data_IF_044648037958
#
_entry.id   IF_044648037958
#
_cell.length_a   1.000
_cell.length_b   1.000
_cell.length_c   1.000
_cell.angle_alpha   90.00
_cell.angle_beta   90.00
_cell.angle_gamma   90.00
#
_symmetry.space_group_name_H-M   'P 1'
#
loop_
_entity.id
_entity.type
_entity.pdbx_description
1 polymer ?
#
# COMPACT_ATOMS: atom_id res chain seq x y z
N UNK A 1 -0.32 0.36 -9.94
CA UNK A 1 -1.42 1.37 -9.49
C UNK A 1 -2.06 1.70 -10.09
N UNK A 2 -1.77 1.28 -11.33
CA UNK A 2 -2.91 1.91 -12.29
C UNK A 2 -4.28 1.01 -12.34
N UNK A 3 -4.14 -0.61 -12.07
CA UNK A 3 -5.58 -1.39 -11.86
C UNK A 3 -6.14 -0.81 -10.80
N UNK A 4 -5.88 -0.76 -9.19
CA UNK A 4 -6.72 0.13 -8.43
C UNK A 4 -7.05 1.22 -8.98
N UNK A 5 -6.64 2.49 -9.24
CA UNK A 5 -6.84 3.37 -9.69
C UNK A 5 -8.29 3.62 -11.00
N UNK A 6 -7.64 2.22 -11.86
CA UNK A 6 -8.84 2.22 -13.05
C UNK A 6 -10.20 1.31 -12.43
N UNK A 7 -9.91 0.95 -11.24
CA UNK A 7 -11.27 -0.14 -10.12
C UNK A 7 -12.15 1.62 -9.69
N UNK A 8 -11.14 2.35 -9.14
CA UNK A 8 -11.79 3.67 -8.69
C UNK A 8 -12.59 3.99 -9.28
N UNK A 9 -12.15 4.71 -10.60
CA UNK A 9 -12.78 5.29 -11.41
C UNK A 9 -13.73 4.92 -12.16
N UNK A 10 -13.78 3.67 -12.62
CA UNK A 10 -15.08 2.74 -12.89
C UNK A 10 -16.27 2.57 -12.00
N UNK A 11 -15.82 2.47 -10.57
CA UNK A 11 -17.31 2.51 -9.38
C UNK A 11 -17.45 3.95 -9.40
N UNK A 12 -16.86 5.24 -9.53
CA UNK A 12 -17.10 6.43 -9.93
C UNK A 12 -18.31 6.54 -10.65
N UNK A 13 -17.98 5.68 -12.09
CA UNK A 13 -18.88 6.40 -13.11
C UNK A 13 -20.09 5.82 -13.08
N UNK A 14 -19.57 4.54 -12.53
CA UNK A 14 -21.36 3.53 -11.85
C UNK A 14 -22.25 4.59 -11.50
N UNK A 15 -22.03 4.94 -10.41
CA UNK A 15 -23.00 5.83 -9.18
C UNK A 15 -23.12 6.90 -10.24
N UNK A 16 -22.00 7.59 -10.98
CA UNK A 16 -22.80 8.67 -11.86
C UNK A 16 -23.40 8.47 -12.68
N UNK A 17 -23.05 7.28 -13.63
CA UNK A 17 -24.48 7.02 -14.60
C UNK A 17 -25.85 6.25 -13.65
N UNK A 18 -25.85 5.84 -12.71
CA UNK A 18 -27.00 5.49 -11.90
C UNK A 18 -27.59 6.64 -11.37
N UNK A 19 -27.16 8.13 -10.83
CA UNK A 19 -27.55 9.08 -10.63
C UNK A 19 -28.52 9.81 -11.65
N UNK A 20 -27.95 9.71 -12.79
CA UNK A 20 -28.50 10.36 -14.09
C UNK A 20 -29.19 10.00 -14.80
N UNK A 21 -28.97 8.87 -14.95
CA UNK A 21 -30.15 7.89 -15.87
C UNK A 21 -31.13 6.89 -14.84
N UNK A 22 -31.23 7.60 -13.44
CA UNK A 22 -31.81 6.54 -12.86
C UNK A 22 -31.62 4.77 -12.39
N UNK A 23 -30.61 4.61 -12.84
CA UNK A 23 -30.18 3.17 -12.40
C UNK A 23 -30.73 2.58 -11.04
N UNK A 24 -30.68 0.70 -11.15
CA UNK A 24 -30.86 0.25 -9.88
C UNK A 24 -30.46 0.33 -8.22
N UNK A 25 -30.54 0.49 -7.72
CA UNK A 25 -30.44 0.65 -6.23
C UNK A 25 -29.52 -0.52 -5.98
N UNK A 26 -29.66 -1.47 -6.85
CA UNK A 26 -28.36 -3.11 -6.59
C UNK A 26 -26.99 -2.00 -7.50
N UNK A 27 -27.19 -1.26 -8.55
CA UNK A 27 -25.82 -0.88 -9.08
C UNK A 27 -25.52 0.20 -8.41
N UNK A 28 -25.98 1.20 -7.70
CA UNK A 28 -25.40 1.55 -6.81
C UNK A 28 -25.12 1.02 -5.28
N UNK A 29 -25.24 0.27 -5.10
CA UNK A 29 -24.97 -0.59 -3.88
C UNK A 29 -23.44 -1.27 -4.07
N UNK A 30 -23.30 -1.72 -5.97
CA UNK A 30 -22.16 -2.66 -5.64
C UNK A 30 -21.05 -1.43 -5.98
N UNK A 31 -21.63 -0.76 -6.77
CA UNK A 31 -20.63 0.52 -6.87
C UNK A 31 -19.89 1.34 -5.72
N UNK A 32 -20.51 1.34 -4.55
CA UNK A 32 -20.02 1.60 -3.01
C UNK A 32 -19.55 0.53 -2.55
N UNK A 33 -20.20 -0.47 -2.75
CA UNK A 33 -19.15 -1.82 -2.18
C UNK A 33 -17.66 -2.13 -2.48
N UNK A 34 -17.81 -1.55 -4.04
CA UNK A 34 -16.53 -1.67 -4.82
C UNK A 34 -15.32 -0.89 -4.32
N UNK A 35 -16.01 0.55 -4.50
CA UNK A 35 -15.24 1.62 -3.86
C UNK A 35 -14.66 1.06 -2.52
N UNK A 36 -15.34 1.00 -1.48
CA UNK A 36 -14.94 0.28 -0.19
C UNK A 36 -13.24 -0.47 -0.37
N UNK A 37 -14.20 -1.57 -0.89
CA UNK A 37 -13.01 -2.24 -1.24
C UNK A 37 -11.55 -1.84 -2.03
N UNK A 38 -11.70 -1.25 -2.89
CA UNK A 38 -10.72 -0.36 -3.53
C UNK A 38 -9.77 0.71 -2.35
N UNK A 39 -10.69 1.37 -1.89
CA UNK A 39 -10.12 2.06 -0.34
C UNK A 39 -9.40 1.79 0.48
N UNK A 40 -10.02 0.35 0.77
CA UNK A 40 -9.15 -0.71 1.77
C UNK A 40 -7.75 -0.93 1.33
N UNK A 41 -7.84 -1.68 -0.11
CA UNK A 41 -6.96 -2.16 -0.78
C UNK A 41 -5.71 -0.75 -0.65
N UNK A 42 -6.18 0.11 -0.81
CA UNK A 42 -4.74 0.95 -1.22
C UNK A 42 -4.37 1.12 0.35
N UNK A 43 -5.11 1.61 1.49
CA UNK A 43 -4.77 1.14 2.67
C UNK A 43 -3.69 0.50 3.14
N UNK A 44 -3.82 -0.87 2.76
CA UNK A 44 -3.15 -2.12 3.18
C UNK A 44 -1.61 -1.73 2.42
N UNK A 45 -1.74 -1.53 0.95
CA UNK A 45 -1.05 -1.14 0.12
C UNK A 45 0.13 0.06 0.72
N UNK A 46 -0.74 1.08 1.22
CA UNK A 46 0.13 2.07 1.48
C UNK A 46 0.64 1.35 2.97
N UNK A 47 0.50 0.56 4.16
CA UNK A 47 1.06 0.05 5.22
C UNK A 47 2.34 -0.86 4.74
N UNK A 48 1.85 -1.99 3.74
CA UNK A 48 3.20 -2.58 3.06
C UNK A 48 4.38 -1.76 2.82
N UNK A 49 4.11 -0.64 2.14
CA UNK A 49 5.18 0.22 1.33
C UNK A 49 5.81 0.84 2.44
N UNK A 50 5.10 1.40 3.87
CA UNK A 50 5.60 1.90 4.81
C UNK A 50 6.83 0.82 5.87
N UNK A 51 6.32 -0.20 5.55
CA UNK A 51 7.01 -1.58 6.14
C UNK A 51 8.01 -2.12 5.63
N UNK A 52 8.31 -1.88 4.18
CA UNK A 52 9.21 -2.32 3.19
C UNK A 52 10.51 -1.19 3.31
N UNK A 53 10.21 0.02 3.35
CA UNK A 53 10.91 1.15 3.70
C UNK A 53 11.88 1.36 5.11
N UNK A 54 11.09 0.90 6.35
CA UNK A 54 11.16 0.47 7.64
C UNK A 54 12.52 -0.71 7.47
N UNK A 55 12.09 -1.60 6.74
CA UNK A 55 13.10 -3.02 6.75
C UNK A 55 14.15 -2.29 6.19
N UNK A 56 14.35 -1.81 4.82
CA UNK A 56 15.62 -1.40 4.21
C UNK A 56 16.59 -0.23 4.76
N UNK A 57 15.64 0.81 5.76
CA UNK A 57 16.59 1.32 6.27
C UNK A 57 17.30 0.77 7.81
N UNK A 58 16.47 -0.02 7.89
CA UNK A 58 17.26 -1.10 9.33
C UNK A 58 18.12 -1.91 8.67
N UNK A 59 17.62 -2.33 7.22
CA UNK A 59 19.09 -3.47 6.83
C UNK A 59 19.98 -2.37 6.64
N UNK A 60 20.41 -1.19 5.49
CA UNK A 60 21.26 -0.17 5.18
C UNK A 60 22.29 0.17 6.86
N UNK A 61 21.55 0.46 8.36
CA UNK A 61 21.99 0.73 9.67
C UNK A 61 22.72 -0.52 9.71
N UNK A 62 22.07 -1.90 9.88
CA UNK A 62 23.01 -3.11 9.91
C UNK A 62 24.22 -3.08 9.27
N UNK A 63 24.36 -2.69 7.87
CA UNK A 63 25.48 -2.66 6.94
C UNK A 63 26.09 -1.75 7.40
N UNK A 64 25.60 -0.47 7.66
CA UNK A 64 26.84 0.53 8.24
C UNK A 64 27.70 0.19 9.27
N UNK A 65 26.43 -0.55 10.15
CA UNK A 65 27.31 -0.87 11.73
C UNK A 65 28.40 -2.49 11.42
N UNK A 66 27.97 -2.78 10.10
CA UNK A 66 29.03 -4.18 9.76
C UNK A 66 30.45 -3.44 9.32
N UNK A 67 30.36 -2.63 8.28
CA UNK A 67 31.11 -1.70 7.72
C UNK A 67 32.25 -1.04 8.44
N UNK A 68 31.35 -0.62 9.97
CA UNK A 68 32.38 -0.17 10.99
C UNK A 68 32.46 -1.18 12.22
N UNK A 69 32.97 -1.93 11.79
CA UNK A 69 33.71 -3.21 12.64
C UNK A 69 34.29 -2.59 13.90
N UNK A 70 34.40 -2.54 14.67
CA UNK A 70 34.69 -2.07 15.92
C UNK A 70 36.26 -2.62 16.36
N UNK A 71 37.00 -2.22 16.68
CA UNK A 71 38.70 -3.09 16.84
C UNK A 71 38.54 -3.65 17.36
N UNK A 72 37.89 -3.62 18.88
CA UNK A 72 37.53 -4.51 19.84
C UNK A 72 37.31 -6.77 19.58
N UNK A 73 36.39 -6.38 18.32
CA UNK A 73 36.46 -7.81 17.77
C UNK A 73 37.89 -8.37 17.53
N UNK A 74 38.78 -8.28 16.84
CA UNK A 74 40.03 -8.63 16.47
C UNK A 74 40.84 -8.46 18.28
N UNK A 75 40.66 -8.21 19.35
CA UNK A 75 41.03 -8.51 20.47
C UNK A 75 41.09 -9.66 21.24
N UNK A 76 39.79 -10.17 20.86
CA UNK A 76 39.40 -11.34 22.04
C UNK A 76 39.75 -12.62 21.28
N UNK A 77 40.36 -12.43 20.39
CA UNK A 77 41.08 -14.23 19.74
C UNK A 77 42.20 -14.19 19.99
N UNK A 78 43.00 -13.90 21.17
CA UNK A 78 44.39 -13.72 21.55
C UNK A 78 44.47 -14.05 22.58
#
# INVERSE_FOLDING_TARGET
MDVLRNRLIEAYRGLGDTDVFGGSTADCSKAEVEMAAVKHAIANHRQECFLCRTLQGRQEALKAFAVDEPAWRGTMAS
#
